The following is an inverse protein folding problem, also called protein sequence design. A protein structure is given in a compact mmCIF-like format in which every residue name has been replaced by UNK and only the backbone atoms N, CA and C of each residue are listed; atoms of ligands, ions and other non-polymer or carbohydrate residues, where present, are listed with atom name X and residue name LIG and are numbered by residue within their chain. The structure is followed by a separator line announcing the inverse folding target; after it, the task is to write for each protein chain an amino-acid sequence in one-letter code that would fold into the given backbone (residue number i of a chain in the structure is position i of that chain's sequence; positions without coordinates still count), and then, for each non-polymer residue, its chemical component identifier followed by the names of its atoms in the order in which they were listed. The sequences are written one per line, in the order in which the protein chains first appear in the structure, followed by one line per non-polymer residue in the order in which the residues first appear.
data_IF_118393073083
#
_entry.id   IF_118393073083
#
_cell.length_a   1.000
_cell.length_b   1.000
_cell.length_c   1.000
_cell.angle_alpha   90.00
_cell.angle_beta   90.00
_cell.angle_gamma   90.00
#
_symmetry.space_group_name_H-M   'P 1'
#
loop_
_entity.id
_entity.type
_entity.pdbx_description
1 polymer ?
#
# COMPACT_ATOMS: atom_id res chain seq x y z
N UNK A 1 49.88 20.15 2.97
CA UNK A 1 48.77 20.72 3.74
C UNK A 1 47.46 20.32 3.91
N UNK A 2 46.81 20.55 5.33
CA UNK A 2 45.99 20.24 6.12
C UNK A 2 44.36 20.84 5.47
N UNK A 3 44.04 22.08 4.68
CA UNK A 3 43.28 22.71 4.24
C UNK A 3 43.08 22.95 3.18
N UNK A 4 41.79 23.15 2.38
CA UNK A 4 41.65 23.23 1.28
C UNK A 4 40.67 24.86 0.93
N UNK A 5 40.95 25.41 0.10
CA UNK A 5 40.05 26.35 -0.63
C UNK A 5 38.37 25.91 -0.73
N UNK A 6 37.68 26.65 -0.49
CA UNK A 6 36.39 25.98 -1.14
C UNK A 6 36.05 27.54 -2.16
N UNK A 7 35.30 26.55 -3.18
CA UNK A 7 35.39 26.98 -4.48
C UNK A 7 33.87 28.64 -4.69
N UNK A 8 33.33 28.00 -3.63
CA UNK A 8 31.88 28.86 -3.33
C UNK A 8 31.94 29.99 -2.57
N UNK A 9 32.58 29.79 -1.24
CA UNK A 9 32.28 30.28 -0.27
C UNK A 9 33.92 31.10 0.21
N UNK A 10 34.71 30.81 -1.15
CA UNK A 10 36.06 31.42 -0.75
C UNK A 10 36.99 31.21 0.21
N UNK A 11 36.26 30.45 1.59
CA UNK A 11 37.13 30.36 2.64
C UNK A 11 37.85 29.26 2.67
N UNK A 12 39.30 29.00 3.56
CA UNK A 12 39.75 28.01 3.68
C UNK A 12 39.51 27.07 4.52
N UNK A 13 39.17 25.37 4.51
CA UNK A 13 38.88 24.97 5.65
C UNK A 13 39.52 23.89 5.66
N UNK A 14 39.50 22.53 6.59
CA UNK A 14 39.97 21.39 6.69
C UNK A 14 39.74 20.46 5.83
N UNK A 15 40.77 19.85 4.93
CA UNK A 15 41.16 18.55 4.47
C UNK A 15 39.64 17.70 4.37
N UNK A 16 38.98 17.48 5.56
CA UNK A 16 38.05 16.87 6.01
C UNK A 16 36.24 17.16 6.00
N UNK A 17 36.45 18.62 5.77
CA UNK A 17 35.30 19.03 5.43
C UNK A 17 34.97 19.16 3.78
N UNK A 18 35.73 18.80 3.21
CA UNK A 18 35.19 17.85 2.02
C UNK A 18 34.83 17.00 1.39
N UNK A 19 33.72 16.44 0.22
CA UNK A 19 33.55 15.13 -0.03
C UNK A 19 34.89 14.77 -1.15
N UNK A 20 34.65 13.40 -0.93
CA UNK A 20 35.65 12.46 -1.65
C UNK A 20 35.36 12.39 -3.26
N UNK A 21 36.24 13.07 -3.75
CA UNK A 21 35.97 12.81 -5.38
C UNK A 21 37.47 12.05 -5.78
N UNK A 22 37.24 10.76 -6.39
CA UNK A 22 38.71 9.76 -6.65
C UNK A 22 39.29 10.50 -7.55
N UNK A 23 38.25 11.22 -8.68
CA UNK A 23 38.56 11.76 -10.15
C UNK A 23 39.54 13.02 -9.63
N UNK A 24 39.61 13.58 -8.72
CA UNK A 24 40.16 14.89 -8.53
C UNK A 24 41.74 14.92 -8.31
N UNK A 25 42.40 15.65 -8.62
CA UNK A 25 43.91 15.46 -8.03
C UNK A 25 44.21 15.53 -7.12
N UNK A 26 43.46 15.80 -5.98
CA UNK A 26 43.62 16.29 -4.56
C UNK A 26 42.91 15.21 -3.92
N UNK A 27 41.55 14.23 -4.63
CA UNK A 27 41.07 12.97 -3.81
C UNK A 27 39.65 13.88 -3.65
N UNK A 28 39.65 15.47 -3.34
CA UNK A 28 38.25 15.77 -3.04
C UNK A 28 37.50 17.16 -3.69
N UNK A 29 36.34 17.23 -3.42
CA UNK A 29 35.81 17.85 -4.29
C UNK A 29 36.70 19.50 -3.77
N UNK A 30 35.87 20.04 -5.12
CA UNK A 30 36.10 21.70 -4.64
C UNK A 30 35.21 22.67 -4.40
N UNK A 31 34.22 22.00 -3.30
CA UNK A 31 33.13 22.92 -2.46
C UNK A 31 33.62 21.96 -1.04
N UNK A 32 32.72 22.77 -0.16
CA UNK A 32 33.04 22.47 1.06
C UNK A 32 31.58 21.93 1.55
N UNK A 33 31.65 20.40 1.95
CA UNK A 33 30.49 20.17 2.74
C UNK A 33 29.40 20.85 3.29
N UNK A 34 29.45 22.00 3.66
CA UNK A 34 28.46 23.18 3.91
C UNK A 34 27.43 23.98 2.65
N UNK A 35 28.36 24.38 1.82
CA UNK A 35 28.23 24.67 0.79
C UNK A 35 27.41 23.76 -0.33
N UNK A 36 28.00 22.18 -0.73
CA UNK A 36 27.75 21.64 -0.90
C UNK A 36 26.18 21.31 -0.12
N UNK A 37 25.96 20.83 0.80
CA UNK A 37 24.56 20.60 1.59
C UNK A 37 23.30 22.05 0.99
N UNK A 38 23.63 22.90 1.04
CA UNK A 38 23.11 24.25 0.36
C UNK A 38 22.65 24.25 -0.65
N UNK A 39 23.66 24.01 -1.88
CA UNK A 39 23.69 23.48 -3.32
C UNK A 39 22.79 22.81 -3.57
N UNK A 40 22.47 21.66 -2.64
CA UNK A 40 21.89 20.15 -2.94
C UNK A 40 20.47 20.66 -2.25
N UNK A 41 20.26 20.99 -1.18
CA UNK A 41 18.79 21.71 -0.46
C UNK A 41 18.17 22.72 -1.49
N UNK A 42 19.24 23.48 -2.62
CA UNK A 42 18.46 24.24 -3.48
C UNK A 42 18.23 23.71 -4.58
N UNK A 43 18.82 22.60 -5.19
CA UNK A 43 18.81 22.06 -6.31
C UNK A 43 17.59 21.15 -6.24
N UNK A 44 16.95 20.60 -4.73
CA UNK A 44 15.55 19.83 -4.62
C UNK A 44 15.18 20.42 -4.46
N UNK A 45 15.22 22.17 -4.15
CA UNK A 45 13.71 23.01 -3.79
C UNK A 45 13.18 23.31 -5.40
N UNK A 46 14.16 24.21 -6.18
CA UNK A 46 13.83 23.90 -7.65
C UNK A 46 13.28 22.84 -8.85
N UNK A 47 13.96 22.05 -8.31
CA UNK A 47 13.93 20.98 -8.93
C UNK A 47 12.39 20.01 -8.37
N UNK A 48 11.98 20.11 -7.23
CA UNK A 48 10.55 19.61 -6.53
C UNK A 48 9.59 19.26 -7.39
N UNK A 49 8.98 20.52 -7.90
CA UNK A 49 7.82 20.56 -9.03
C UNK A 49 8.28 19.31 -10.10
N UNK A 50 9.38 19.21 -10.54
CA UNK A 50 9.84 18.48 -12.20
C UNK A 50 9.86 17.20 -11.34
N UNK A 51 10.57 16.87 -10.24
CA UNK A 51 10.47 15.56 -10.09
C UNK A 51 9.65 14.74 -9.96
N UNK A 52 8.44 15.57 -8.77
CA UNK A 52 6.85 14.59 -8.89
C UNK A 52 6.28 15.18 -10.32
N UNK A 53 6.61 15.66 -11.07
CA UNK A 53 6.07 15.33 -12.26
C UNK A 53 6.36 14.18 -12.92
N UNK A 54 7.51 13.71 -12.85
CA UNK A 54 8.08 12.66 -13.57
C UNK A 54 7.86 11.71 -12.48
N UNK A 55 7.38 11.65 -11.39
CA UNK A 55 7.09 10.06 -10.32
C UNK A 55 5.82 10.44 -10.97
N UNK A 56 4.91 11.37 -11.20
CA UNK A 56 3.11 11.28 -11.29
C UNK A 56 2.72 10.66 -12.49
N UNK A 57 3.57 11.17 -13.46
CA UNK A 57 3.58 10.68 -15.00
C UNK A 57 4.07 9.35 -14.61
N UNK A 58 4.98 8.39 -14.39
CA UNK A 58 5.42 7.34 -14.07
C UNK A 58 4.25 6.56 -13.39
N UNK A 59 3.79 6.78 -12.59
CA UNK A 59 3.17 6.43 -11.62
C UNK A 59 1.62 5.88 -12.36
N UNK A 60 1.47 6.49 -13.44
CA UNK A 60 0.39 7.06 -14.05
C UNK A 60 0.32 5.56 -15.34
N UNK A 61 1.08 5.63 -15.88
CA UNK A 61 1.93 4.93 -17.45
C UNK A 61 2.17 3.45 -16.36
N UNK A 62 2.48 3.34 -15.05
CA UNK A 62 2.24 2.15 -14.55
C UNK A 62 1.18 1.35 -14.03
N UNK A 63 0.19 2.34 -13.48
CA UNK A 63 -0.70 1.90 -13.06
C UNK A 63 -1.97 1.19 -14.61
N UNK A 64 -1.49 1.94 -15.58
CA UNK A 64 -2.50 1.66 -16.77
C UNK A 64 -1.83 0.14 -16.58
N UNK A 65 -0.77 -0.04 -17.42
CA UNK A 65 -0.22 -1.73 -17.64
C UNK A 65 -0.71 -2.48 -16.65
N UNK A 66 -0.84 -2.07 -14.90
CA UNK A 66 -1.13 -3.08 -14.04
C UNK A 66 -2.37 -3.23 -14.03
N UNK A 67 -3.09 -2.21 -14.65
CA UNK A 67 -4.71 -2.73 -14.82
C UNK A 67 -5.18 -3.38 -15.76
N UNK A 68 -4.29 -3.24 -17.05
CA UNK A 68 -4.21 -4.54 -18.29
C UNK A 68 -3.53 -6.01 -18.07
N UNK A 69 -2.98 -5.79 -16.76
CA UNK A 69 -2.64 -7.48 -16.74
C UNK A 69 -3.74 -7.72 -15.79
N UNK A 70 -4.17 -7.04 -14.63
CA UNK A 70 -5.06 -7.31 -13.51
C UNK A 70 -6.41 -7.75 -14.69
N UNK A 71 -6.58 -6.84 -15.32
CA UNK A 71 -8.12 -6.96 -16.32
C UNK A 71 -8.03 -8.47 -17.04
N UNK A 72 -6.58 -8.59 -17.88
CA UNK A 72 -6.33 -9.84 -18.56
C UNK A 72 -6.61 -10.91 -17.48
N UNK A 73 -5.97 -10.86 -16.33
CA UNK A 73 -6.21 -12.64 -15.64
C UNK A 73 -7.45 -12.19 -14.86
N UNK A 74 -8.14 -11.83 -14.57
CA UNK A 74 -9.89 -11.42 -13.97
C UNK A 74 -11.15 -12.13 -15.40
N UNK A 75 -10.34 -11.39 -16.26
CA UNK A 75 -11.01 -12.02 -18.00
C UNK A 75 -11.21 -13.78 -18.29
N UNK A 76 -10.05 -14.12 -17.16
CA UNK A 76 -9.75 -15.71 -17.59
C UNK A 76 -10.16 -16.58 -16.46
N UNK A 77 -10.14 -15.97 -15.21
CA UNK A 77 -10.53 -16.92 -13.62
C UNK A 77 -11.63 -16.58 -13.56
N UNK A 78 -12.67 -16.65 -13.60
CA UNK A 78 -14.28 -16.41 -13.18
C UNK A 78 -13.60 -16.93 -11.47
N UNK A 79 -15.06 -16.67 -10.56
CA UNK A 79 -15.40 -17.13 -9.39
C UNK A 79 -15.10 -17.87 -9.06
N UNK A 80 -14.28 -18.89 -8.37
CA UNK A 80 -13.80 -19.91 -7.92
C UNK A 80 -15.06 -20.95 -7.28
N UNK A 81 -15.66 -20.52 -6.51
CA UNK A 81 -17.21 -21.03 -5.61
C UNK A 81 -18.39 -21.12 -6.71
N UNK A 82 -18.44 -20.16 -7.66
CA UNK A 82 -19.95 -19.74 -8.91
C UNK A 82 -19.74 -19.36 -9.89
N UNK A 83 -18.25 -19.53 -10.26
CA UNK A 83 -18.03 -19.24 -11.90
C UNK A 83 -18.68 -17.90 -12.09
N UNK A 84 -18.86 -17.33 -11.75
CA UNK A 84 -19.24 -15.47 -11.76
C UNK A 84 -18.11 -15.62 -12.83
N UNK A 85 -18.26 -14.63 -14.04
CA UNK A 85 -17.55 -14.43 -15.18
C UNK A 85 -16.86 -12.81 -15.26
N UNK A 86 -17.79 -11.81 -14.61
CA UNK A 86 -18.20 -10.76 -15.42
C UNK A 86 -17.45 -9.89 -14.09
N UNK A 87 -15.87 -9.16 -14.43
CA UNK A 87 -14.78 -8.65 -13.88
C UNK A 87 -15.15 -7.61 -12.86
N UNK A 88 -16.27 -6.88 -13.19
CA UNK A 88 -16.93 -6.23 -12.50
C UNK A 88 -17.43 -6.66 -11.24
N UNK A 89 -17.38 -7.77 -10.98
CA UNK A 89 -18.10 -8.14 -10.11
C UNK A 89 -17.24 -9.16 -8.69
N UNK A 90 -15.67 -9.26 -9.28
CA UNK A 90 -14.78 -10.12 -9.02
C UNK A 90 -14.01 -9.58 -8.42
N UNK A 91 -13.17 -10.30 -8.00
CA UNK A 91 -12.15 -9.93 -6.63
C UNK A 91 -10.98 -10.57 -5.81
N UNK A 92 -10.04 -9.99 -5.48
CA UNK A 92 -8.95 -10.87 -5.33
C UNK A 92 -9.24 -11.31 -3.76
N UNK A 93 -9.28 -12.54 -3.71
CA UNK A 93 -9.36 -12.78 -2.12
C UNK A 93 -8.27 -13.98 -1.81
N UNK A 94 -7.72 -13.20 -0.68
CA UNK A 94 -6.24 -14.34 -0.33
C UNK A 94 -6.24 -15.59 0.56
N UNK A 95 -5.78 -16.43 -0.02
CA UNK A 95 -5.75 -17.77 0.64
C UNK A 95 -5.49 -17.83 2.28
N UNK A 96 -6.41 -18.64 2.42
CA UNK A 96 -6.04 -18.80 3.97
C UNK A 96 -4.74 -19.65 4.47
N UNK A 97 -3.61 -18.61 5.57
CA UNK A 97 -2.23 -18.88 5.97
C UNK A 97 -1.61 -18.12 5.02
N UNK A 98 -1.82 -17.61 3.95
CA UNK A 98 -1.20 -16.70 3.24
C UNK A 98 -0.91 -15.20 4.36
N UNK A 99 -0.17 -14.70 4.48
CA UNK A 99 0.02 -13.38 4.82
C UNK A 99 0.37 -12.05 3.88
N UNK A 100 -0.90 -11.74 3.68
CA UNK A 100 -0.81 -10.48 2.56
C UNK A 100 0.14 -9.89 2.69
N UNK A 101 1.18 -9.41 1.37
CA UNK A 101 2.21 -8.66 1.68
C UNK A 101 1.20 -7.11 1.27
N UNK A 102 0.43 -7.11 0.74
CA UNK A 102 -0.28 -6.06 0.31
C UNK A 102 -1.76 -6.43 -0.46
N UNK A 103 -2.87 -5.21 -0.67
CA UNK A 103 -3.87 -5.44 -1.71
C UNK A 103 -3.17 -5.65 -2.82
N UNK A 104 -3.95 -6.36 -3.91
CA UNK A 104 -3.57 -6.42 -5.09
C UNK A 104 -3.94 -5.18 -5.86
N UNK A 105 -5.40 -4.09 -5.50
CA UNK A 105 -5.21 -3.29 -6.47
C UNK A 105 -4.85 -2.43 -5.72
N UNK A 106 -4.44 -1.78 -4.47
CA UNK A 106 -3.40 -0.97 -3.81
C UNK A 106 -2.10 -0.95 -4.59
N UNK A 107 -1.44 -1.91 -4.72
CA UNK A 107 -0.02 -2.00 -5.50
C UNK A 107 -0.51 -1.65 -7.18
N UNK A 108 -1.28 -2.12 -7.80
CA UNK A 108 -1.99 -1.64 -9.40
C UNK A 108 -2.32 -0.22 -8.91
N UNK A 109 -2.93 0.74 -7.98
CA UNK A 109 -3.26 2.13 -7.95
C UNK A 109 -2.29 2.83 -7.77
N UNK A 110 -0.91 2.51 -6.83
CA UNK A 110 0.13 3.00 -6.52
C UNK A 110 1.40 2.89 -7.68
N UNK A 111 1.20 2.37 -8.62
CA UNK A 111 1.95 2.23 -9.93
C UNK A 111 3.51 1.36 -9.40
N UNK A 112 3.14 0.07 -8.53
CA UNK A 112 4.07 -0.96 -8.55
C UNK A 112 4.38 -1.23 -10.09
N UNK A 113 5.61 -2.12 -10.04
CA UNK A 113 5.83 -3.46 -11.09
C UNK A 113 4.45 -3.92 -11.35
N UNK A 114 4.21 -4.12 -12.83
CA UNK A 114 3.20 -5.57 -12.96
C UNK A 114 3.86 -6.94 -12.53
N UNK A 115 5.23 -7.35 -12.61
CA UNK A 115 5.94 -8.42 -11.82
C UNK A 115 5.60 -8.17 -10.18
N UNK A 116 5.25 -7.33 -9.64
CA UNK A 116 4.96 -6.90 -8.22
C UNK A 116 3.36 -7.78 -7.33
N UNK A 117 2.92 -6.69 -9.03
CA UNK A 117 1.46 -7.20 -9.14
C UNK A 117 0.61 -8.47 -9.40
N UNK A 118 1.58 -9.35 -10.07
CA UNK A 118 1.28 -10.53 -10.46
C UNK A 118 1.71 -12.13 -9.21
N UNK A 119 2.77 -11.41 -9.01
CA UNK A 119 2.96 -12.08 -7.04
C UNK A 119 2.19 -12.30 -6.54
N UNK A 120 1.46 -10.97 -6.11
CA UNK A 120 0.25 -10.81 -5.35
C UNK A 120 -0.78 -11.54 -5.54
N UNK A 121 -1.34 -11.41 -6.93
CA UNK A 121 -1.88 -12.23 -7.56
C UNK A 121 -1.80 -13.55 -7.31
N UNK A 122 -0.81 -14.26 -7.60
CA UNK A 122 -0.75 -15.80 -7.08
C UNK A 122 -0.85 -16.36 -5.95
N UNK A 123 -0.96 -15.38 -4.73
CA UNK A 123 -1.24 -15.76 -3.51
C UNK A 123 -2.91 -15.45 -3.10
N UNK A 124 -3.56 -15.30 -4.50
CA UNK A 124 -5.66 -15.29 -4.31
C UNK A 124 -6.23 -15.98 -4.80
N UNK A 125 -7.16 -16.22 -4.44
CA UNK A 125 -8.40 -16.84 -5.88
C UNK A 125 -9.19 -15.73 -6.34
N UNK A 126 -9.62 -16.07 -7.11
CA UNK A 126 -10.70 -14.94 -7.94
C UNK A 126 -11.86 -15.30 -7.42
N UNK A 127 -12.68 -14.59 -6.61
CA UNK A 127 -14.01 -14.93 -6.03
C UNK A 127 -14.89 -13.77 -6.82
N UNK A 128 -15.95 -13.64 -6.79
CA UNK A 128 -17.24 -12.72 -6.15
C UNK A 128 -17.32 -12.46 -5.35
N UNK A 129 -17.79 -10.57 -5.37
CA UNK A 129 -18.07 -10.44 -4.23
C UNK A 129 -18.84 -11.11 -2.95
N UNK A 130 -19.74 -11.80 -3.46
CA UNK A 130 -21.42 -12.56 -2.84
C UNK A 130 -20.31 -13.57 -1.97
N UNK A 131 -19.87 -14.25 -3.15
CA UNK A 131 -18.87 -15.29 -2.69
C UNK A 131 -17.81 -15.08 -1.73
N UNK A 132 -16.97 -14.37 -1.81
CA UNK A 132 -15.71 -13.35 -1.16
C UNK A 132 -16.80 -12.68 0.45
N UNK A 133 -17.82 -12.31 0.31
CA UNK A 133 -18.56 -12.03 1.76
C UNK A 133 -18.76 -13.08 2.21
N UNK A 134 -19.39 -14.43 1.59
CA UNK A 134 -19.70 -15.40 2.55
C UNK A 134 -18.49 -16.19 2.93
N UNK A 135 -17.11 -16.69 2.57
CA UNK A 135 -16.14 -17.39 2.77
C UNK A 135 -15.36 -16.89 4.25
N UNK A 136 -15.72 -14.97 4.04
CA UNK A 136 -15.28 -13.83 4.53
C UNK A 136 -15.99 -14.30 5.92
N UNK A 137 -17.79 -14.52 6.28
CA UNK A 137 -18.23 -14.62 7.45
C UNK A 137 -17.91 -15.74 7.79
N UNK A 138 -17.39 -16.79 7.49
CA UNK A 138 -16.84 -18.33 7.72
C UNK A 138 -15.70 -18.56 8.19
N UNK A 139 -15.08 -17.75 7.43
CA UNK A 139 -13.37 -17.42 8.45
C UNK A 139 -13.33 -16.78 9.46
N UNK A 140 -14.57 -16.08 9.81
CA UNK A 140 -14.57 -15.31 11.19
C UNK A 140 -15.13 -15.76 12.50
N UNK A 141 -15.86 -16.82 12.29
CA UNK A 141 -16.32 -17.81 13.23
C UNK A 141 -17.82 -17.26 13.46
N UNK A 142 -18.00 -17.55 14.18
CA UNK A 142 -19.58 -17.42 14.84
C UNK A 142 -20.13 -15.99 14.92
N UNK A 143 -21.01 -15.36 14.53
CA UNK A 143 -21.88 -13.64 14.46
C UNK A 143 -23.65 -14.19 14.47
N UNK A 144 -23.60 -12.97 14.25
CA UNK A 144 -25.17 -12.73 14.43
C UNK A 144 -25.88 -13.36 13.01
N UNK A 145 -24.90 -13.09 11.87
CA UNK A 145 -25.22 -13.74 10.76
C UNK A 145 -25.42 -15.13 10.52
N UNK A 146 -24.20 -15.83 10.77
CA UNK A 146 -24.12 -17.26 10.62
C UNK A 146 -24.53 -17.97 11.79
N UNK A 147 -25.02 -17.81 13.24
CA UNK A 147 -25.63 -18.09 14.03
C UNK A 147 -27.45 -18.25 13.35
N UNK A 148 -27.83 -17.51 12.42
CA UNK A 148 -29.28 -16.91 11.99
C UNK A 148 -29.04 -18.11 11.33
N UNK A 149 -28.59 -17.77 9.87
CA UNK A 149 -28.05 -19.13 9.04
C UNK A 149 -27.95 -20.74 9.84
N UNK A 150 -27.36 -20.95 11.26
CA UNK A 150 -27.45 -22.25 11.78
C UNK A 150 -29.17 -22.25 11.99
N UNK A 151 -29.56 -21.86 12.92
CA UNK A 151 -30.86 -21.42 13.32
C UNK A 151 -32.00 -21.80 12.45
N UNK A 152 -31.57 -21.21 11.16
CA UNK A 152 -32.61 -21.34 9.68
C UNK A 152 -32.22 -22.63 9.75
N UNK A 153 -31.17 -23.74 9.67
CA UNK A 153 -30.75 -24.92 8.72
C UNK A 153 -31.41 -25.49 9.92
N UNK A 154 -32.13 -25.60 11.06
CA UNK A 154 -32.60 -26.45 11.59
C UNK A 154 -31.08 -27.10 12.33
N UNK A 155 -29.70 -26.66 12.98
CA UNK A 155 -29.04 -27.10 13.15
C UNK A 155 -28.96 -26.32 14.51
N UNK A 156 -29.84 -26.74 15.62
CA UNK A 156 -30.10 -26.51 16.62
C UNK A 156 -29.15 -27.51 17.62
N UNK A 157 -28.26 -27.00 17.77
CA UNK A 157 -27.09 -27.93 19.48
C UNK A 157 -27.24 -26.87 20.39
N UNK A 158 -27.95 -26.02 20.47
CA UNK A 158 -28.06 -24.38 21.17
C UNK A 158 -29.06 -23.89 21.63
N UNK A 159 -29.78 -24.42 21.70
CA UNK A 159 -31.57 -24.87 22.63
C UNK A 159 -31.28 -24.32 24.34
N UNK A 160 -29.96 -24.21 25.01
CA UNK A 160 -29.78 -24.55 25.93
C UNK A 160 -28.79 -22.84 27.24
N UNK A 161 -28.48 -21.81 26.17
CA UNK A 161 -27.80 -20.92 26.85
C UNK A 161 -28.67 -19.79 26.64
N UNK A 162 -29.36 -18.47 27.10
CA UNK A 162 -29.35 -17.47 27.20
C UNK A 162 -28.53 -16.49 26.69
N UNK A 163 -28.55 -15.62 25.75
CA UNK A 163 -27.98 -14.81 25.44
C UNK A 163 -27.16 -13.86 26.46
N UNK A 164 -25.67 -13.33 26.28
CA UNK A 164 -25.07 -12.27 27.54
C UNK A 164 -25.70 -11.56 27.48
N UNK A 165 -26.14 -10.86 28.37
CA UNK A 165 -26.70 -9.90 29.03
C UNK A 165 -25.98 -8.35 28.35
N UNK A 166 -26.43 -7.50 27.88
CA UNK A 166 -25.86 -6.43 27.19
C UNK A 166 -24.58 -5.48 28.67
N UNK A 167 -23.75 -5.57 28.02
CA UNK A 167 -22.81 -4.90 28.91
C UNK A 167 -23.23 -2.94 28.56
N UNK A 168 -24.24 -3.00 29.17
CA UNK A 168 -23.79 -1.01 29.67
C UNK A 168 -23.35 -0.54 30.13
N UNK A 169 -21.78 -0.26 29.89
CA UNK A 169 -20.98 0.48 29.99
C UNK A 169 -21.64 1.84 29.52
N UNK A 170 -21.73 3.41 30.52
CA UNK A 170 -22.18 4.41 30.16
C UNK A 170 -21.51 5.29 28.80
N UNK A 171 -22.69 5.03 28.12
CA UNK A 171 -22.35 5.71 26.69
C UNK A 171 -21.70 7.18 26.89
N UNK A 172 -20.80 7.89 27.23
CA UNK A 172 -19.89 8.82 27.25
C UNK A 172 -20.51 9.74 26.31
N UNK A 173 -21.65 10.86 26.57
CA UNK A 173 -22.33 11.61 25.63
C UNK A 173 -20.95 12.91 24.88
N UNK A 174 -20.66 12.13 23.78
CA UNK A 174 -20.22 13.49 22.59
C UNK A 174 -20.89 14.24 21.84
N UNK A 175 -21.29 15.01 22.46
CA UNK A 175 -22.04 16.04 21.45
C UNK A 175 -21.74 15.88 19.84
N UNK A 176 -22.17 15.71 18.70
CA UNK A 176 -22.51 15.92 17.68
C UNK A 176 -22.18 17.15 17.02
N UNK A 177 -21.91 18.12 16.68
CA UNK A 177 -21.92 19.43 16.06
C UNK A 177 -23.13 19.45 14.82
N UNK A 178 -24.46 20.15 15.57
CA UNK A 178 -25.62 20.58 14.43
C UNK A 178 -24.65 21.35 13.23
N UNK A 179 -24.75 20.10 11.95
CA UNK A 179 -24.53 21.77 10.36
C UNK A 179 -25.70 22.00 10.36
N UNK A 180 -26.15 23.44 10.06
CA UNK A 180 -26.99 23.93 9.66
C UNK A 180 -26.17 24.16 7.82
#
# INVERSE_FOLDING_TARGET
MSEKRCTICKQSRPRTEFNVRRASSDGLQNMCRSCNREKAKRYYAENRASHIRTIVARKAVQRLSCLEVVGAHLLSHPCVDCGESDPRVLDFDHRDGVQKTAEVMKLAQDGYSTVRVMREIEMCDVRCRNCHAKVTYERMGENWRTALMRRAAGDDRSASEPPPEPKDGPRSSAAHPSFS
#
